data_IF_833087055485
#
_entry.id   IF_833087055485
#
_cell.length_a   1.000
_cell.length_b   1.000
_cell.length_c   1.000
_cell.angle_alpha   90.00
_cell.angle_beta   90.00
_cell.angle_gamma   90.00
#
_symmetry.space_group_name_H-M   'P 1'
#
loop_
_entity.id
_entity.type
_entity.pdbx_description
1 polymer ?
#
# COMPACT_ATOMS: atom_id res chain seq x y z
N UNK A 1 9.99 -30.94 35.67
CA UNK A 1 10.04 -30.41 34.66
C UNK A 1 10.33 -30.75 32.71
N UNK A 2 9.55 -30.20 32.00
CA UNK A 2 9.63 -30.54 30.19
C UNK A 2 10.60 -29.51 30.26
N UNK A 3 11.45 -30.10 29.60
CA UNK A 3 12.91 -29.13 28.72
C UNK A 3 11.87 -29.04 27.03
N UNK A 4 11.12 -28.47 26.40
CA UNK A 4 10.85 -28.21 25.17
C UNK A 4 11.81 -27.73 24.79
N UNK A 5 12.49 -28.32 23.94
CA UNK A 5 13.98 -27.61 22.89
C UNK A 5 13.06 -26.88 21.91
N UNK A 6 12.92 -25.57 21.75
CA UNK A 6 12.80 -24.94 20.72
C UNK A 6 13.88 -24.49 19.44
N UNK A 7 13.44 -25.20 18.66
CA UNK A 7 14.28 -24.43 17.39
C UNK A 7 14.14 -23.49 16.55
N UNK A 8 15.19 -22.66 16.45
CA UNK A 8 15.23 -21.67 15.86
C UNK A 8 14.28 -21.10 14.65
N UNK A 9 13.75 -20.80 14.32
CA UNK A 9 12.48 -20.60 13.03
C UNK A 9 12.68 -19.16 12.62
N UNK A 10 12.54 -19.18 11.05
CA UNK A 10 12.64 -17.61 10.58
C UNK A 10 10.71 -17.47 10.54
N UNK A 11 10.12 -18.48 10.38
CA UNK A 11 8.69 -18.70 9.89
C UNK A 11 8.00 -19.71 10.86
N UNK A 12 6.77 -18.99 11.92
CA UNK A 12 6.17 -20.35 12.20
C UNK A 12 4.96 -20.44 11.78
N UNK A 13 4.59 -21.52 11.86
CA UNK A 13 3.36 -22.80 10.96
C UNK A 13 2.34 -21.69 11.19
N UNK A 14 2.04 -20.37 11.75
CA UNK A 14 0.53 -20.33 11.90
C UNK A 14 0.29 -19.06 10.53
N UNK A 15 0.99 -19.08 9.87
CA UNK A 15 0.37 -18.52 8.51
C UNK A 15 0.81 -16.81 8.95
N UNK A 16 0.42 -16.07 7.87
CA UNK A 16 0.54 -14.43 7.78
C UNK A 16 -0.38 -14.05 6.70
N UNK A 17 -0.92 -12.58 7.27
CA UNK A 17 -1.94 -11.85 6.74
C UNK A 17 -1.13 -11.04 5.69
N UNK A 18 -1.81 -10.17 4.80
CA UNK A 18 -1.01 -9.12 4.17
C UNK A 18 -2.27 -7.90 4.10
N UNK A 19 -1.68 -6.95 4.40
CA UNK A 19 -2.67 -5.68 4.56
C UNK A 19 -2.07 -4.80 3.39
N UNK A 20 -2.80 -3.78 3.15
CA UNK A 20 -2.34 -2.74 2.33
C UNK A 20 -3.12 -1.44 3.15
N UNK A 21 -2.60 -0.51 3.45
CA UNK A 21 -2.44 0.81 4.17
C UNK A 21 -2.11 2.13 3.55
N UNK A 22 -2.48 3.43 4.19
CA UNK A 22 -1.96 4.56 3.89
C UNK A 22 -2.59 5.02 5.12
N UNK A 23 -1.36 5.90 5.41
CA UNK A 23 -1.17 6.84 6.78
C UNK A 23 -0.75 8.40 6.20
N UNK A 24 -0.74 9.13 6.92
CA UNK A 24 -0.22 11.10 6.87
C UNK A 24 0.10 10.72 8.08
N UNK A 25 0.68 11.80 8.42
CA UNK A 25 1.36 12.67 9.91
C UNK A 25 0.43 12.67 10.96
N UNK A 26 -1.17 12.95 9.74
CA UNK A 26 -2.14 13.18 10.42
C UNK A 26 -3.24 12.30 11.15
N UNK A 27 -3.50 11.29 9.93
CA UNK A 27 -4.69 10.41 10.07
C UNK A 27 -4.05 8.98 9.52
N UNK A 28 -5.05 7.85 10.28
CA UNK A 28 -4.59 6.57 9.84
C UNK A 28 -5.99 6.53 8.43
N UNK A 29 -5.31 6.23 7.49
CA UNK A 29 -6.53 5.38 6.52
C UNK A 29 -6.72 4.12 6.29
N UNK A 30 -7.43 3.35 5.99
CA UNK A 30 -8.20 2.53 5.76
C UNK A 30 -6.67 1.05 6.11
N UNK A 31 -6.60 0.14 6.70
CA UNK A 31 -6.01 -0.96 6.70
C UNK A 31 -7.05 -2.26 5.84
N UNK A 32 -6.73 -2.48 4.68
CA UNK A 32 -6.68 -3.29 3.84
C UNK A 32 -6.74 -4.81 4.06
N UNK A 33 -7.14 -6.18 4.61
CA UNK A 33 -6.83 -7.24 4.01
C UNK A 33 -7.10 -7.94 2.65
N UNK A 34 -5.30 -7.96 2.34
CA UNK A 34 -5.11 -8.21 1.36
C UNK A 34 -4.78 -9.89 1.36
N UNK A 35 -5.29 -10.62 -0.29
CA UNK A 35 -5.09 -11.90 -0.32
C UNK A 35 -3.07 -11.95 -0.78
N UNK A 36 -2.71 -13.31 -0.84
CA UNK A 36 -1.79 -13.06 -0.71
C UNK A 36 -1.15 -12.74 -2.06
N UNK A 37 -1.56 -12.24 -2.96
CA UNK A 37 -1.01 -11.84 -4.39
C UNK A 37 -1.82 -10.48 -4.69
N UNK A 38 -1.05 -9.33 -4.49
CA UNK A 38 -1.69 -8.20 -4.99
C UNK A 38 -1.86 -8.09 -6.52
N UNK A 39 -2.64 -8.51 -7.38
CA UNK A 39 -2.95 -7.80 -8.95
C UNK A 39 -3.05 -6.48 -9.14
N UNK A 40 -2.74 -6.06 -10.03
CA UNK A 40 -2.94 -5.12 -11.01
C UNK A 40 -4.17 -4.53 -10.97
N UNK A 41 -5.46 -5.39 -10.76
CA UNK A 41 -6.86 -4.81 -11.16
C UNK A 41 -7.60 -4.59 -9.45
N UNK A 42 -6.43 -5.57 -8.81
CA UNK A 42 -7.04 -4.85 -7.27
C UNK A 42 -6.51 -3.77 -6.84
N UNK A 43 -5.28 -3.65 -6.78
CA UNK A 43 -4.58 -2.46 -7.06
C UNK A 43 -5.08 -1.29 -7.05
N UNK A 44 -5.85 -1.39 -8.39
CA UNK A 44 -6.58 0.11 -9.30
C UNK A 44 -7.63 0.00 -8.23
N UNK A 45 -8.37 -0.71 -8.13
CA UNK A 45 -9.71 -0.86 -6.95
C UNK A 45 -9.40 -0.37 -5.54
N UNK A 46 -8.23 -0.66 -5.04
CA UNK A 46 -7.77 -0.07 -3.94
C UNK A 46 -7.27 1.78 -4.04
N UNK A 47 -7.07 1.58 -5.13
CA UNK A 47 -6.44 3.77 -5.46
C UNK A 47 -7.87 4.28 -5.53
N UNK A 48 -8.46 3.76 -5.99
CA UNK A 48 -10.22 4.22 -6.25
C UNK A 48 -11.02 3.94 -5.11
N UNK A 49 -11.45 3.07 -4.51
CA UNK A 49 -11.92 2.97 -3.52
C UNK A 49 -11.59 3.78 -2.45
N UNK A 50 -9.97 3.90 -2.08
CA UNK A 50 -9.79 4.32 -0.76
C UNK A 50 -8.49 5.00 -0.65
N UNK A 51 -7.56 5.10 -1.47
CA UNK A 51 -6.28 6.10 -1.61
C UNK A 51 -7.63 7.60 -1.68
N UNK A 52 -8.10 7.52 -2.96
CA UNK A 52 -8.28 8.79 -3.41
C UNK A 52 -9.18 9.58 -2.63
N UNK A 53 -10.64 8.66 -2.28
CA UNK A 53 -11.18 9.59 -0.91
C UNK A 53 -10.64 9.73 0.47
N UNK A 54 -9.33 9.36 0.96
CA UNK A 54 -8.43 9.86 1.72
C UNK A 54 -7.98 10.84 1.84
N UNK A 55 -7.12 10.97 0.46
CA UNK A 55 -6.16 11.94 -0.24
C UNK A 55 -7.20 13.38 0.03
N UNK A 56 -8.40 13.36 -0.88
CA UNK A 56 -9.56 14.51 -0.43
C UNK A 56 -9.51 14.99 0.53
N UNK A 57 -9.96 14.03 1.62
CA UNK A 57 -9.84 14.05 3.30
C UNK A 57 -8.82 14.90 3.87
N UNK A 58 -7.59 14.45 3.65
CA UNK A 58 -7.00 14.58 4.67
C UNK A 58 -5.85 15.64 3.98
N UNK A 59 -6.05 15.95 2.36
CA UNK A 59 -5.09 16.86 1.64
C UNK A 59 -6.18 17.50 0.46
N UNK A 60 -7.05 18.29 1.43
CA UNK A 60 -8.00 19.00 0.67
C UNK A 60 -7.58 20.30 -0.31
N UNK A 61 -6.07 20.71 -0.06
CA UNK A 61 -5.07 21.51 -0.64
C UNK A 61 -5.09 21.49 -2.02
N UNK A 62 -5.20 20.08 -1.96
CA UNK A 62 -4.49 19.67 -3.90
C UNK A 62 -2.73 19.19 -3.73
N UNK A 63 -2.40 19.44 -2.20
CA UNK A 63 -0.61 19.84 -2.13
C UNK A 63 -0.46 18.19 -1.34
N UNK A 64 -1.11 17.16 -1.75
CA UNK A 64 -1.14 15.73 -0.64
C UNK A 64 0.11 15.10 -1.99
N UNK A 65 0.91 14.52 -1.32
CA UNK A 65 2.05 13.61 -1.78
C UNK A 65 1.71 12.20 -1.65
N UNK A 66 1.01 11.15 -2.87
CA UNK A 66 1.01 9.88 -2.13
C UNK A 66 2.70 9.38 -2.55
N UNK A 67 3.32 8.19 -1.82
CA UNK A 67 4.22 7.50 -1.91
C UNK A 67 3.66 6.12 -1.59
N UNK A 68 4.62 5.57 -2.95
CA UNK A 68 5.02 3.81 -2.97
C UNK A 68 5.96 3.47 -3.14
N UNK A 69 6.39 2.28 -2.75
CA UNK A 69 7.20 1.36 -3.46
C UNK A 69 7.15 1.13 -5.18
N UNK A 70 8.61 0.64 -5.62
CA UNK A 70 8.31 0.48 -7.25
C UNK A 70 8.46 -1.46 -7.46
N UNK A 71 7.52 -1.76 -6.47
CA UNK A 71 6.82 -3.20 -6.85
C UNK A 71 6.13 -2.93 -8.64
N UNK A 72 6.23 -4.41 -9.03
CA UNK A 72 5.60 -4.44 -10.33
C UNK A 72 4.13 -4.02 -10.52
N UNK A 73 3.50 -4.40 -9.87
CA UNK A 73 1.94 -4.37 -9.33
C UNK A 73 1.75 -2.60 -9.36
N UNK A 74 2.70 -2.05 -8.43
CA UNK A 74 2.68 -0.53 -8.14
C UNK A 74 3.15 0.34 -9.52
N UNK A 75 4.09 -0.23 -9.95
CA UNK A 75 5.03 0.07 -11.33
C UNK A 75 3.81 0.11 -12.67
N UNK A 76 2.41 -0.78 -12.27
CA UNK A 76 2.20 -1.25 -13.68
C UNK A 76 1.52 -0.12 -14.65
N UNK A 77 1.48 -0.03 -16.22
CA UNK A 77 1.26 0.82 -16.62
C UNK A 77 -0.22 1.90 -16.40
N UNK A 78 -1.34 0.68 -16.20
CA UNK A 78 -2.63 0.98 -15.60
C UNK A 78 -2.29 2.08 -14.17
N UNK A 79 -1.93 1.41 -13.45
CA UNK A 79 -1.78 2.18 -12.28
C UNK A 79 -0.94 3.43 -11.93
N UNK A 80 0.13 3.74 -12.87
CA UNK A 80 0.33 4.77 -13.16
C UNK A 80 -0.13 5.96 -14.06
N UNK A 81 -0.65 5.59 -15.10
CA UNK A 81 -1.66 6.31 -15.49
C UNK A 81 -3.37 6.43 -14.85
N UNK A 82 -3.69 5.87 -13.81
CA UNK A 82 -4.74 6.51 -12.80
C UNK A 82 -3.93 7.03 -12.26
N UNK A 83 -2.69 7.14 -11.44
CA UNK A 83 -1.76 8.45 -10.63
C UNK A 83 -1.98 9.38 -11.42
N UNK A 84 -1.67 9.30 -12.77
CA UNK A 84 -1.22 10.22 -13.45
C UNK A 84 -2.61 11.24 -13.74
N UNK A 85 -3.72 10.79 -14.20
CA UNK A 85 -4.80 11.66 -14.36
C UNK A 85 -5.36 11.88 -13.10
N UNK A 86 -5.07 11.65 -12.13
CA UNK A 86 -5.57 12.51 -10.25
C UNK A 86 -3.89 13.29 -10.13
N UNK A 87 -3.16 13.78 -11.09
CA UNK A 87 -2.02 14.47 -11.10
C UNK A 87 -2.74 15.95 -10.01
N UNK A 88 -3.59 16.49 -10.78
CA UNK A 88 -4.04 18.01 -9.91
C UNK A 88 -4.82 17.85 -8.76
N UNK A 89 -4.89 16.55 -7.89
CA UNK A 89 -5.52 16.41 -6.92
C UNK A 89 -3.83 16.01 -5.69
N UNK A 90 -3.18 15.14 -6.47
CA UNK A 90 -2.19 15.18 -5.52
C UNK A 90 -0.87 14.48 -6.29
N UNK A 91 0.05 14.99 -5.62
CA UNK A 91 1.79 14.28 -6.60
C UNK A 91 1.95 12.78 -6.06
N UNK A 92 2.06 12.20 -7.29
CA UNK A 92 2.70 10.93 -6.76
C UNK A 92 4.24 10.61 -6.91
N UNK A 93 4.36 10.14 -5.76
CA UNK A 93 6.04 9.69 -5.78
C UNK A 93 6.68 8.31 -5.46
N UNK A 94 7.21 8.42 -6.19
CA UNK A 94 8.01 6.47 -6.83
C UNK A 94 9.07 6.56 -5.68
N UNK A 95 8.95 5.60 -4.62
CA UNK A 95 10.26 5.36 -4.11
C UNK A 95 11.58 4.44 -5.19
N UNK A 96 12.65 5.00 -4.14
CA UNK A 96 13.92 4.38 -4.82
C UNK A 96 13.79 2.90 -4.65
N UNK A 97 14.48 2.36 -5.88
CA UNK A 97 14.26 0.95 -6.25
C UNK A 97 15.29 0.30 -5.01
N UNK A 98 15.27 -0.40 -4.04
CA UNK A 98 16.20 -0.84 -3.56
C UNK A 98 17.07 -1.18 -3.95
N UNK A 99 18.73 -1.12 -3.31
CA UNK A 99 19.67 -2.00 -3.91
C UNK A 99 20.01 -3.27 -3.52
#
# INVERSE_FOLDING_TARGET
>A
MNLTCQQMTVKAIGGSVMVWGVCSWRDMGPLIRLDMTLTGERYLSILSDHLHPFMFIAHSSGLGEFQQDNTTTHASGIATEVLQEHSSEFRHFRGNPNP
#
